data_IF_420112525629
#
_entry.id   IF_420112525629
#
_cell.length_a   1.000
_cell.length_b   1.000
_cell.length_c   1.000
_cell.angle_alpha   90.00
_cell.angle_beta   90.00
_cell.angle_gamma   90.00
#
_symmetry.space_group_name_H-M   'P 1'
#
loop_
_entity.id
_entity.type
_entity.pdbx_description
1 polymer ?
#
# COMPACT_ATOMS: atom_id res chain seq x y z
N UNK A 1 -28.39 52.44 -3.48
CA UNK A 1 -27.58 51.76 -4.40
C UNK A 1 -26.45 50.79 -3.37
N UNK A 2 -26.47 49.39 -3.87
CA UNK A 2 -25.78 48.39 -2.66
C UNK A 2 -24.44 48.18 -3.78
N UNK A 3 -23.43 47.59 -3.05
CA UNK A 3 -21.84 47.49 -3.78
C UNK A 3 -22.06 46.26 -3.88
N UNK A 4 -21.50 46.39 -5.40
CA UNK A 4 -21.24 44.74 -6.35
C UNK A 4 -20.02 43.99 -5.46
N UNK A 5 -20.66 42.82 -4.99
CA UNK A 5 -19.61 41.94 -5.07
C UNK A 5 -18.88 41.47 -5.68
N UNK A 6 -17.37 41.47 -5.44
CA UNK A 6 -16.14 41.15 -6.51
C UNK A 6 -16.43 39.75 -7.18
N UNK A 7 -15.56 39.42 -8.59
CA UNK A 7 -16.02 37.73 -8.89
C UNK A 7 -14.96 36.70 -8.16
N UNK A 8 -15.73 35.65 -7.89
CA UNK A 8 -15.03 34.52 -7.37
C UNK A 8 -13.89 34.15 -8.03
N UNK A 9 -12.61 34.32 -7.73
CA UNK A 9 -11.33 34.15 -8.95
C UNK A 9 -11.58 32.46 -8.37
N UNK A 10 -12.52 31.64 -9.22
CA UNK A 10 -12.20 30.14 -9.02
C UNK A 10 -11.27 29.54 -10.65
N UNK A 11 -10.75 29.24 -10.10
CA UNK A 11 -9.58 28.37 -10.95
C UNK A 11 -8.44 27.30 -10.27
N UNK A 12 -9.53 26.54 -10.04
CA UNK A 12 -8.28 24.90 -9.73
C UNK A 12 -8.83 24.93 -11.10
N UNK A 13 -7.35 24.95 -11.61
CA UNK A 13 -6.72 23.96 -12.48
C UNK A 13 -6.53 22.65 -12.20
N UNK A 14 -7.39 21.93 -12.64
CA UNK A 14 -7.24 20.30 -12.43
C UNK A 14 -6.30 19.93 -12.79
N UNK A 15 -4.88 19.65 -12.52
CA UNK A 15 -3.76 19.21 -12.89
C UNK A 15 -4.15 17.42 -13.09
N UNK A 16 -4.15 17.35 -14.65
CA UNK A 16 -4.25 15.69 -14.97
C UNK A 16 -3.11 14.63 -14.16
N UNK A 17 -3.77 13.97 -13.31
CA UNK A 17 -2.94 12.93 -13.12
C UNK A 17 -2.68 11.77 -14.04
N UNK A 18 -0.81 11.80 -13.97
CA UNK A 18 -0.76 10.73 -15.08
C UNK A 18 -0.52 9.43 -14.33
N UNK A 19 -0.05 8.36 -14.92
CA UNK A 19 0.28 6.71 -14.40
C UNK A 19 1.50 7.21 -13.67
N UNK A 20 2.34 7.94 -14.13
CA UNK A 20 3.55 7.79 -13.68
C UNK A 20 3.33 8.58 -11.70
N UNK A 21 2.76 9.56 -12.20
CA UNK A 21 2.45 10.52 -11.28
C UNK A 21 2.03 9.37 -10.14
N UNK A 22 0.47 8.66 -10.31
CA UNK A 22 0.21 7.46 -9.48
C UNK A 22 0.82 6.45 -9.00
N UNK A 23 1.82 5.62 -9.57
CA UNK A 23 3.22 5.28 -9.01
C UNK A 23 4.07 5.96 -8.11
N UNK A 24 4.47 7.19 -8.09
CA UNK A 24 5.16 7.79 -7.34
C UNK A 24 4.19 8.16 -6.12
N UNK A 25 2.94 8.21 -6.38
CA UNK A 25 2.23 8.61 -4.88
C UNK A 25 2.01 7.12 -4.20
N UNK A 26 2.05 6.12 -5.00
CA UNK A 26 2.03 4.53 -4.47
C UNK A 26 3.40 4.49 -3.38
N UNK A 27 4.32 4.86 -4.44
CA UNK A 27 5.95 4.05 -3.87
C UNK A 27 6.41 5.12 -2.82
N UNK A 28 5.89 6.38 -2.46
CA UNK A 28 5.82 7.74 -1.29
C UNK A 28 4.99 6.94 0.10
N UNK A 29 3.99 5.98 -0.67
CA UNK A 29 3.04 6.03 0.20
C UNK A 29 3.56 4.82 1.18
N UNK A 30 3.89 3.89 0.26
CA UNK A 30 4.87 2.64 1.14
C UNK A 30 5.88 3.09 1.87
N UNK A 31 6.48 3.93 1.52
CA UNK A 31 7.55 4.68 2.51
C UNK A 31 7.35 5.37 3.17
N UNK A 32 5.85 5.36 3.91
CA UNK A 32 5.09 5.82 5.03
C UNK A 32 4.85 7.17 4.95
N UNK A 33 5.07 7.93 3.62
CA UNK A 33 4.49 9.31 3.74
C UNK A 33 2.87 9.66 3.98
N UNK A 34 2.93 10.22 5.00
CA UNK A 34 1.03 10.63 4.97
C UNK A 34 0.06 11.12 3.86
N UNK A 35 -0.98 11.06 3.97
CA UNK A 35 -2.01 11.51 2.82
C UNK A 35 -1.87 12.95 2.86
N UNK A 36 -2.11 13.33 3.48
CA UNK A 36 -2.16 14.87 4.15
C UNK A 36 -0.72 15.79 3.19
N UNK A 37 0.33 14.91 3.77
CA UNK A 37 1.55 15.35 2.82
C UNK A 37 1.44 15.11 1.22
N UNK A 38 1.22 14.02 0.87
CA UNK A 38 1.27 13.72 -0.52
C UNK A 38 0.09 14.85 -1.45
N UNK A 39 -1.26 14.63 -0.79
CA UNK A 39 -2.20 15.90 -1.20
C UNK A 39 -1.97 16.98 -1.19
N UNK A 40 -0.96 17.46 -0.35
CA UNK A 40 -0.42 19.04 -0.61
C UNK A 40 0.90 18.66 -1.71
N UNK A 41 1.71 17.84 -1.77
CA UNK A 41 3.00 17.65 -2.74
C UNK A 41 2.15 17.73 -4.09
N UNK A 42 1.49 16.77 -4.35
CA UNK A 42 0.74 16.83 -5.38
C UNK A 42 -0.33 17.90 -5.75
N UNK A 43 -0.33 18.42 -5.10
CA UNK A 43 -2.23 19.36 -5.42
C UNK A 43 -3.08 18.57 -5.46
N UNK A 44 -3.32 17.55 -5.26
CA UNK A 44 -4.33 16.69 -4.78
C UNK A 44 -5.47 16.85 -4.13
N UNK A 45 -6.79 16.35 -4.04
CA UNK A 45 -7.58 16.36 -2.72
C UNK A 45 -7.00 15.17 -1.65
N UNK A 46 -6.84 14.66 -1.14
CA UNK A 46 -6.94 13.92 -0.05
C UNK A 46 -7.89 12.56 -1.06
N UNK A 47 -9.02 13.07 -0.90
CA UNK A 47 -10.14 11.62 -1.55
C UNK A 47 -9.34 11.36 -3.06
N UNK A 48 -8.49 11.96 -3.89
CA UNK A 48 -8.31 11.67 -4.78
C UNK A 48 -7.33 10.26 -4.92
N UNK A 49 -5.83 11.05 -3.85
CA UNK A 49 -5.14 10.14 -3.17
C UNK A 49 -5.67 8.79 -2.39
N UNK A 50 -6.32 8.62 -2.17
CA UNK A 50 -7.02 7.96 -1.47
C UNK A 50 -7.26 6.74 -1.81
N UNK A 51 -8.34 7.53 -3.48
CA UNK A 51 -8.69 6.68 -4.63
C UNK A 51 -7.62 6.12 -5.22
N UNK A 52 -6.57 6.70 -5.41
CA UNK A 52 -5.02 5.42 -6.26
C UNK A 52 -4.91 4.58 -5.55
N UNK A 53 -4.73 5.20 -4.43
CA UNK A 53 -4.02 4.26 -3.26
C UNK A 53 -5.13 2.64 -3.43
N UNK A 54 -6.34 3.10 -3.17
CA UNK A 54 -7.38 2.32 -3.61
C UNK A 54 -7.47 1.13 -4.61
N UNK A 55 -6.78 1.76 -5.81
CA UNK A 55 -7.05 1.19 -7.09
C UNK A 55 -5.31 1.00 -7.44
N UNK A 56 -4.49 0.46 -6.03
CA UNK A 56 -3.06 0.62 -6.51
C UNK A 56 -2.52 -0.33 -7.30
N UNK A 57 -3.54 -1.55 -7.12
CA UNK A 57 -3.20 -2.77 -8.20
C UNK A 57 -3.87 -2.97 -9.78
N UNK A 58 -4.27 -1.43 -9.95
CA UNK A 58 -4.62 -1.03 -11.56
C UNK A 58 -3.92 -0.57 -11.60
N UNK A 59 -3.07 0.54 -11.53
CA UNK A 59 -1.70 1.56 -11.38
C UNK A 59 -0.34 0.60 -11.25
N UNK A 60 -0.17 -0.43 -10.55
CA UNK A 60 1.26 -0.52 -9.77
C UNK A 60 1.41 -2.03 -10.98
N UNK A 61 1.07 -2.71 -12.00
CA UNK A 61 1.21 -3.87 -13.13
C UNK A 61 2.70 -4.40 -12.58
N UNK A 62 4.01 -3.84 -11.70
CA UNK A 62 5.49 -3.89 -11.28
C UNK A 62 5.36 -4.11 -9.71
N UNK A 63 4.66 -3.74 -8.88
CA UNK A 63 4.82 -3.99 -7.64
C UNK A 63 3.44 -5.12 -7.19
N UNK A 64 3.88 -6.19 -6.09
CA UNK A 64 2.93 -6.99 -5.63
C UNK A 64 1.80 -6.93 -5.25
N UNK A 65 0.39 -7.22 -5.72
CA UNK A 65 -0.64 -6.84 -4.99
C UNK A 65 -0.54 -8.11 -3.50
N UNK A 66 -1.29 -7.05 -2.84
CA UNK A 66 -1.86 -7.61 -1.60
C UNK A 66 -2.12 -9.23 -1.28
N UNK A 67 -2.97 -9.32 -2.49
CA UNK A 67 -3.69 -10.68 -3.02
C UNK A 67 -2.48 -11.37 -2.90
N UNK A 68 -1.57 -10.80 -4.30
CA UNK A 68 -0.20 -12.28 -4.68
C UNK A 68 0.35 -12.13 -3.55
N UNK A 69 0.73 -11.69 -2.62
CA UNK A 69 1.74 -11.71 -1.42
C UNK A 69 1.02 -12.47 -0.48
N UNK A 70 -0.64 -12.52 -0.47
CA UNK A 70 -1.21 -13.66 0.35
C UNK A 70 -1.26 -15.02 -0.13
N UNK A 71 -1.00 -15.07 -1.56
CA UNK A 71 -1.45 -16.21 -2.33
C UNK A 71 0.15 -17.01 -2.05
N UNK A 72 1.52 -16.21 -2.40
CA UNK A 72 2.37 -16.65 -1.93
C UNK A 72 2.90 -17.19 -0.12
N UNK A 73 2.12 -16.63 0.61
CA UNK A 73 2.36 -17.02 1.66
C UNK A 73 2.14 -18.35 1.88
N UNK A 74 0.52 -18.22 1.97
CA UNK A 74 -0.39 -19.73 1.35
C UNK A 74 0.67 -20.81 1.16
N UNK A 75 1.17 -20.20 -0.04
CA UNK A 75 1.85 -21.17 -0.74
C UNK A 75 3.03 -22.19 0.22
N UNK A 76 4.03 -21.11 0.64
CA UNK A 76 4.80 -21.53 1.14
C UNK A 76 5.05 -22.28 2.94
N UNK A 77 3.61 -21.74 3.36
CA UNK A 77 2.56 -22.67 4.81
C UNK A 77 2.88 -23.77 4.39
N UNK A 78 1.91 -24.43 2.96
CA UNK A 78 1.79 -25.58 2.18
C UNK A 78 3.02 -26.44 2.09
N UNK A 79 4.13 -25.73 1.75
CA UNK A 79 5.58 -26.28 1.34
C UNK A 79 6.46 -26.61 2.74
N UNK A 80 5.98 -25.56 3.92
CA UNK A 80 6.82 -26.10 5.18
C UNK A 80 6.04 -26.97 5.90
N UNK A 81 4.55 -27.48 6.04
CA UNK A 81 4.17 -28.22 6.32
C UNK A 81 4.70 -29.80 5.61
N UNK A 82 4.37 -29.79 4.65
CA UNK A 82 4.72 -31.11 4.22
C UNK A 82 6.41 -30.93 4.42
N UNK A 83 7.05 -30.45 4.47
CA UNK A 83 9.05 -30.19 4.82
C UNK A 83 8.63 -30.80 6.70
N UNK A 84 7.75 -30.20 7.51
CA UNK A 84 7.72 -30.38 8.33
C UNK A 84 7.67 -32.01 8.50
N UNK A 85 6.21 -32.52 8.31
CA UNK A 85 5.68 -34.18 7.38
C UNK A 85 6.78 -35.11 7.32
N UNK A 86 7.10 -35.04 6.32
CA UNK A 86 7.93 -35.93 5.56
C UNK A 86 9.29 -35.78 5.55
N UNK A 87 10.19 -34.71 6.20
CA UNK A 87 11.38 -34.75 5.88
C UNK A 87 12.02 -35.68 7.22
N UNK A 88 13.02 -36.52 6.74
CA UNK A 88 13.64 -37.66 7.63
C UNK A 88 14.69 -37.06 8.65
N UNK A 89 15.39 -35.75 8.05
CA UNK A 89 15.96 -35.50 9.25
C UNK A 89 15.02 -33.73 10.09
N UNK A 90 14.40 -33.90 10.61
CA UNK A 90 13.82 -32.63 11.61
C UNK A 90 14.54 -31.39 11.53
N UNK A 91 15.76 -31.64 12.18
CA UNK A 91 16.49 -30.46 12.73
C UNK A 91 16.91 -29.58 11.44
N UNK A 92 17.44 -31.11 10.65
CA UNK A 92 17.51 -30.09 8.86
C UNK A 92 16.85 -28.84 8.65
N UNK A 93 15.73 -29.80 8.54
CA UNK A 93 14.45 -28.88 8.45
C UNK A 93 13.68 -27.75 8.80
N UNK A 94 13.39 -27.91 10.29
CA UNK A 94 13.40 -26.83 10.88
C UNK A 94 14.46 -25.58 11.07
N UNK A 95 15.52 -26.06 10.65
CA UNK A 95 16.68 -24.46 10.45
C UNK A 95 16.45 -23.99 9.00
N UNK A 96 16.33 -24.97 7.74
CA UNK A 96 15.86 -24.38 6.46
C UNK A 96 14.67 -23.66 6.47
N UNK A 97 13.71 -24.03 7.48
CA UNK A 97 12.21 -23.42 7.12
C UNK A 97 11.84 -22.31 8.25
N UNK A 98 13.19 -22.09 9.47
CA UNK A 98 13.29 -21.04 9.90
C UNK A 98 14.05 -20.03 8.66
N UNK A 99 15.23 -19.70 8.29
CA UNK A 99 15.99 -19.34 7.83
C UNK A 99 15.40 -18.42 6.98
N UNK A 100 14.43 -19.46 6.05
CA UNK A 100 13.96 -18.79 5.05
C UNK A 100 12.38 -17.71 5.81
N UNK A 101 11.99 -18.36 6.92
CA UNK A 101 11.35 -17.12 7.20
C UNK A 101 11.17 -16.08 7.78
N UNK A 102 12.90 -16.04 8.53
CA UNK A 102 13.56 -14.67 9.06
C UNK A 102 13.73 -14.14 7.58
N UNK A 103 14.57 -14.26 6.66
CA UNK A 103 14.92 -13.99 5.61
C UNK A 103 14.29 -13.42 4.75
N UNK A 104 13.30 -14.40 4.42
CA UNK A 104 12.07 -14.22 2.92
C UNK A 104 10.99 -13.75 3.25
N UNK A 105 10.23 -15.03 4.44
CA UNK A 105 8.70 -14.20 4.63
C UNK A 105 8.30 -13.61 5.62
N UNK A 106 9.21 -12.91 6.56
CA UNK A 106 8.87 -11.71 7.15
C UNK A 106 8.63 -10.14 6.55
N UNK A 107 9.75 -10.35 5.22
CA UNK A 107 9.60 -9.01 4.17
C UNK A 107 7.75 -8.98 4.02
N UNK A 108 7.77 -10.44 3.37
CA UNK A 108 6.19 -10.05 2.92
C UNK A 108 5.18 -9.97 4.15
N UNK A 109 5.63 -10.16 5.31
CA UNK A 109 4.36 -9.80 6.13
C UNK A 109 4.58 -8.89 7.01
N UNK A 110 5.59 -8.00 7.04
CA UNK A 110 5.76 -6.44 6.98
C UNK A 110 4.85 -5.72 5.83
N UNK A 111 5.42 -5.73 4.39
CA UNK A 111 4.73 -5.24 3.45
C UNK A 111 3.06 -5.00 4.25
N UNK A 112 2.46 -6.40 3.91
CA UNK A 112 1.13 -6.43 4.70
C UNK A 112 1.04 -5.62 5.73
N UNK A 113 1.31 -5.97 6.80
CA UNK A 113 1.71 -5.23 8.06
C UNK A 113 1.51 -3.72 8.13
N UNK A 114 2.33 -2.94 7.02
CA UNK A 114 2.44 -1.75 6.73
C UNK A 114 1.16 -1.29 5.52
N UNK A 115 0.75 -2.18 4.90
CA UNK A 115 -0.32 -1.60 3.76
C UNK A 115 -1.91 -1.47 4.98
N UNK A 116 -1.77 -2.67 5.80
CA UNK A 116 -3.04 -2.31 6.48
C UNK A 116 -3.24 -1.80 8.00
N UNK A 117 -2.41 -1.05 8.62
CA UNK A 117 -1.81 0.01 9.55
C UNK A 117 -2.43 1.60 8.58
N UNK A 118 -2.00 1.72 7.67
CA UNK A 118 -1.73 2.60 6.24
C UNK A 118 -3.40 2.72 6.01
N UNK A 119 -3.80 2.06 6.07
CA UNK A 119 -5.50 1.49 5.52
C UNK A 119 -6.18 2.01 6.90
N UNK A 120 -5.81 1.39 7.85
CA UNK A 120 -6.48 2.02 8.91
C UNK A 120 -6.33 3.41 9.71
N UNK A 121 -5.33 3.87 9.09
CA UNK A 121 -5.23 5.70 9.77
C UNK A 121 -5.59 6.54 8.65
N UNK A 122 -6.28 6.31 7.31
CA UNK A 122 -6.91 6.64 6.57
C UNK A 122 -8.20 6.87 6.89
N UNK A 123 -9.07 5.65 6.85
CA UNK A 123 -10.42 5.41 7.41
C UNK A 123 -10.14 6.53 8.97
N UNK A 124 -9.78 6.39 10.13
CA UNK A 124 -10.13 7.71 10.74
C UNK A 124 -9.75 8.69 10.42
N UNK A 125 -8.36 9.63 9.77
CA UNK A 125 -8.92 10.37 9.32
C UNK A 125 -10.25 11.05 8.34
N UNK A 126 -10.69 10.10 7.35
CA UNK A 126 -12.00 10.61 6.54
C UNK A 126 -12.72 10.44 8.04
N UNK A 127 -13.00 10.26 8.83
CA UNK A 127 -14.29 10.07 10.20
C UNK A 127 -14.19 11.74 10.99
N UNK A 128 -13.27 12.45 10.67
CA UNK A 128 -12.96 13.77 11.69
C UNK A 128 -13.31 14.88 10.79
N UNK A 129 -13.59 14.76 9.54
CA UNK A 129 -14.48 15.86 8.93
C UNK A 129 -15.45 15.99 8.35
#
# INVERSE_FOLDING_TARGET
MSPKKKPQKDSHKRIKITVEMKRKIIEKREQGVSVAYLARTYNQSTSTICTILKKEEEVTAKQQSSGAIREMLKAWETVALYIEKHHPNKAVAVRATNLFNDNAVSHFHQILKRRQKQMSLDSFLVKKN
#
